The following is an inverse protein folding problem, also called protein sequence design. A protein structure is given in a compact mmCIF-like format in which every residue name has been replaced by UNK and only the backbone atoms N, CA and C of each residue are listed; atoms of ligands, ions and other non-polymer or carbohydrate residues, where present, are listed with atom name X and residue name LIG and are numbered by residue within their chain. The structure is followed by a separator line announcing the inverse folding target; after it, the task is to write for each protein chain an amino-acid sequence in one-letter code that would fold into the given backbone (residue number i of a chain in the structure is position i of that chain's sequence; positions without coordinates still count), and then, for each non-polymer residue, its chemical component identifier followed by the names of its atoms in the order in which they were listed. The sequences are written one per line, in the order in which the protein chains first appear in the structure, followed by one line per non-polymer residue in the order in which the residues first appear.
data_IF_992922971720
#
_entry.id   IF_992922971720
#
_cell.length_a   1.000
_cell.length_b   1.000
_cell.length_c   1.000
_cell.angle_alpha   90.00
_cell.angle_beta   90.00
_cell.angle_gamma   90.00
#
_symmetry.space_group_name_H-M   'P 1'
#
loop_
_entity.id
_entity.type
_entity.pdbx_description
1 polymer ?
#
# COMPACT_ATOMS: atom_id res chain seq x y z
N UNK A 1 8.86 -13.34 -6.98
CA UNK A 1 10.02 -12.55 -6.48
C UNK A 1 9.42 -11.05 -5.95
N UNK A 2 9.37 -10.90 -4.81
CA UNK A 2 8.90 -9.78 -4.46
C UNK A 2 10.08 -9.69 -3.05
N UNK A 3 10.47 -7.88 -3.17
CA UNK A 3 11.36 -7.52 -2.26
C UNK A 3 12.52 -7.39 -2.59
N UNK A 4 12.52 -6.33 -3.79
CA UNK A 4 14.14 -5.58 -3.91
C UNK A 4 13.88 -4.27 -3.71
N UNK A 5 13.15 -3.41 -3.25
CA UNK A 5 13.09 -1.99 -3.48
C UNK A 5 12.39 -1.76 -1.98
N UNK A 6 13.21 -1.84 -1.28
CA UNK A 6 13.39 -1.54 0.50
C UNK A 6 13.88 -0.04 0.48
N UNK A 7 13.16 0.75 0.48
CA UNK A 7 14.18 1.99 0.50
C UNK A 7 15.02 2.24 2.37
N UNK A 8 16.56 1.93 2.31
CA UNK A 8 17.28 1.89 2.81
C UNK A 8 18.14 3.34 3.86
N UNK A 9 17.24 3.54 5.11
CA UNK A 9 17.58 4.58 5.63
C UNK A 9 19.07 4.78 6.19
N UNK A 10 19.44 5.98 6.65
CA UNK A 10 21.51 5.65 6.78
C UNK A 10 21.34 5.79 8.56
N UNK A 11 20.44 6.28 8.82
CA UNK A 11 20.24 6.62 10.14
C UNK A 11 19.70 5.52 11.18
N UNK A 12 19.96 5.46 12.54
CA UNK A 12 20.08 4.35 13.52
C UNK A 12 18.52 4.58 14.10
N UNK A 13 17.57 3.99 14.30
CA UNK A 13 16.14 4.48 14.59
C UNK A 13 16.47 5.12 15.80
N UNK A 14 16.06 5.82 16.17
CA UNK A 14 15.96 6.40 17.58
C UNK A 14 15.74 5.45 18.89
N UNK A 15 16.04 5.55 19.83
CA UNK A 15 15.67 4.16 20.99
C UNK A 15 15.10 5.03 22.03
N UNK A 16 14.14 4.59 22.49
CA UNK A 16 14.04 5.08 24.27
C UNK A 16 14.85 4.51 25.40
N UNK A 17 15.23 4.87 26.84
CA UNK A 17 15.77 4.09 28.03
C UNK A 17 15.77 2.71 27.86
N UNK A 18 14.44 2.21 27.58
CA UNK A 18 14.45 0.54 27.35
C UNK A 18 15.12 -0.01 26.42
N UNK A 19 15.50 0.61 25.55
CA UNK A 19 16.13 0.08 23.77
C UNK A 19 15.13 -0.10 22.84
N UNK A 20 13.84 0.19 23.13
CA UNK A 20 12.97 -0.18 21.98
C UNK A 20 13.25 0.86 20.87
N UNK A 21 12.78 0.78 19.76
CA UNK A 21 13.10 1.76 18.68
C UNK A 21 11.50 2.92 18.60
N UNK A 22 11.41 4.22 18.27
CA UNK A 22 10.70 4.73 18.25
C UNK A 22 10.58 5.96 16.98
N UNK A 23 9.24 6.45 17.10
CA UNK A 23 8.81 7.74 16.17
C UNK A 23 9.24 8.55 16.81
N UNK A 24 10.06 9.38 16.21
CA UNK A 24 10.54 11.02 16.96
C UNK A 24 9.50 11.57 15.93
N UNK A 25 9.19 11.68 14.62
CA UNK A 25 9.02 12.26 13.39
C UNK A 25 7.36 13.10 13.83
N UNK A 26 6.59 12.87 14.42
CA UNK A 26 5.05 12.89 14.92
C UNK A 26 4.78 12.86 16.61
N UNK A 27 4.26 13.88 16.93
CA UNK A 27 4.07 13.45 18.17
C UNK A 27 2.51 12.03 18.36
N UNK A 28 1.94 12.34 17.17
CA UNK A 28 0.67 11.41 17.36
C UNK A 28 1.44 10.06 17.30
N UNK A 29 2.65 9.50 16.90
CA UNK A 29 3.55 8.74 16.67
C UNK A 29 4.33 8.13 18.16
N UNK A 30 4.48 9.17 19.20
CA UNK A 30 5.03 8.77 20.39
C UNK A 30 5.25 7.43 21.41
N UNK A 31 3.65 7.33 21.30
CA UNK A 31 3.70 6.12 21.97
C UNK A 31 4.23 4.86 21.27
N UNK A 32 4.50 4.75 19.87
CA UNK A 32 4.65 3.37 19.00
C UNK A 32 6.26 3.13 19.15
N UNK A 33 5.99 2.04 19.49
CA UNK A 33 7.74 1.40 19.97
C UNK A 33 7.80 0.15 19.02
N UNK A 34 9.02 -0.37 18.92
CA UNK A 34 9.16 -1.35 17.40
C UNK A 34 10.03 -1.86 17.97
N UNK A 35 9.73 -3.28 18.18
CA UNK A 35 10.95 -4.45 18.11
C UNK A 35 11.95 -4.46 17.22
N UNK A 36 11.44 -4.68 15.86
CA UNK A 36 12.12 -4.89 14.79
C UNK A 36 12.62 -3.60 13.69
N UNK A 37 13.95 -3.81 13.48
CA UNK A 37 14.14 -2.21 12.28
C UNK A 37 13.20 -2.24 11.27
N UNK A 38 12.76 -3.36 10.73
CA UNK A 38 12.26 -3.41 9.43
C UNK A 38 10.69 -3.17 9.61
N UNK A 39 9.96 -3.13 10.79
CA UNK A 39 8.79 -2.46 11.05
C UNK A 39 8.84 -1.24 11.33
N UNK A 40 10.07 -0.72 12.38
CA UNK A 40 10.29 0.86 12.26
C UNK A 40 10.61 1.67 11.06
N UNK A 41 11.32 0.77 10.48
CA UNK A 41 11.56 1.30 9.09
C UNK A 41 10.25 1.31 8.07
N UNK A 42 9.28 -0.04 8.02
CA UNK A 42 7.97 0.52 7.44
C UNK A 42 7.33 1.85 8.13
N UNK A 43 6.91 1.53 9.23
CA UNK A 43 6.48 3.07 9.83
C UNK A 43 6.89 4.32 9.40
N UNK A 44 8.24 4.67 9.23
CA UNK A 44 8.93 5.77 8.87
C UNK A 44 8.65 6.11 7.44
N UNK A 45 8.56 4.96 6.28
CA UNK A 45 7.84 5.08 5.36
C UNK A 45 6.68 5.62 5.06
N UNK A 46 6.33 6.22 6.33
CA UNK A 46 4.36 6.83 6.00
C UNK A 46 4.84 8.04 6.09
N UNK A 47 6.02 8.18 7.09
CA UNK A 47 6.22 9.85 7.21
C UNK A 47 7.16 10.09 6.12
N UNK A 48 8.19 9.53 5.69
CA UNK A 48 8.93 10.20 4.50
C UNK A 48 8.63 10.00 3.29
N UNK A 49 7.78 8.94 2.64
CA UNK A 49 7.10 8.66 1.49
C UNK A 49 8.49 8.84 0.45
N UNK A 50 9.68 7.75 0.63
CA UNK A 50 10.87 7.76 -0.20
C UNK A 50 10.41 7.46 -1.82
N UNK A 51 9.30 6.58 -1.63
CA UNK A 51 9.19 6.42 -3.04
C UNK A 51 8.34 7.37 -3.92
N UNK A 52 9.10 7.94 -4.81
CA UNK A 52 8.43 9.39 -5.28
C UNK A 52 8.55 8.89 -7.04
N UNK A 53 7.20 9.59 -7.79
CA UNK A 53 6.80 9.06 -9.22
C UNK A 53 7.93 10.22 -9.68
N UNK A 54 8.50 10.06 -10.83
CA UNK A 54 9.27 11.26 -11.79
C UNK A 54 8.84 11.37 -12.95
N UNK A 55 7.56 11.17 -13.20
CA UNK A 55 6.70 11.44 -14.37
C UNK A 55 6.39 12.81 -14.35
N UNK A 56 6.39 13.46 -15.48
CA UNK A 56 5.80 15.38 -15.55
C UNK A 56 4.48 15.33 -15.20
N UNK A 57 3.89 16.06 -14.54
CA UNK A 57 2.89 16.12 -13.83
C UNK A 57 2.78 15.67 -12.48
N UNK A 58 3.17 14.15 -11.78
CA UNK A 58 3.78 13.82 -10.80
C UNK A 58 4.74 14.79 -9.77
N UNK A 59 4.48 15.79 -9.79
CA UNK A 59 6.28 16.22 -9.01
C UNK A 59 5.64 16.43 -7.72
N UNK A 60 4.14 17.42 -8.14
CA UNK A 60 3.24 17.95 -6.65
C UNK A 60 2.84 16.51 -5.52
N UNK A 61 3.27 15.18 -6.12
CA UNK A 61 2.65 14.31 -5.05
C UNK A 61 3.81 13.82 -4.42
N UNK A 62 3.28 14.14 -3.18
CA UNK A 62 4.53 13.98 -1.73
C UNK A 62 4.90 12.32 -1.75
N UNK A 63 4.44 11.19 -2.76
CA UNK A 63 4.96 10.55 -2.61
C UNK A 63 4.67 9.17 -1.96
N UNK A 64 4.74 8.01 -1.81
CA UNK A 64 4.20 6.53 -2.02
C UNK A 64 4.70 6.26 -0.58
N UNK A 65 4.03 5.60 0.43
CA UNK A 65 4.65 4.78 1.64
C UNK A 65 5.60 3.33 1.47
N UNK A 66 5.25 3.26 -0.39
CA UNK A 66 5.89 2.00 0.21
C UNK A 66 6.18 1.16 -1.72
N UNK A 67 6.89 0.95 -2.19
CA UNK A 67 7.54 0.49 -3.98
C UNK A 67 5.89 0.08 -4.41
N UNK A 68 5.39 -0.80 -3.84
CA UNK A 68 4.57 -1.15 -4.75
C UNK A 68 2.32 -0.22 -4.85
N UNK A 69 2.98 0.88 -4.09
CA UNK A 69 2.19 2.27 -4.26
C UNK A 69 2.50 2.89 -5.72
N UNK A 70 3.96 3.01 -5.18
CA UNK A 70 4.21 4.03 -6.51
C UNK A 70 4.24 3.17 -8.00
N UNK A 71 4.39 2.11 -7.89
CA UNK A 71 4.27 1.09 -8.98
C UNK A 71 3.29 0.63 -10.03
N UNK A 72 1.83 0.27 -8.88
CA UNK A 72 0.64 0.74 -9.40
C UNK A 72 0.26 2.00 -9.87
N UNK A 73 0.24 2.98 -9.20
CA UNK A 73 0.62 4.37 -9.54
C UNK A 73 0.68 4.43 -11.34
N UNK A 74 2.37 4.28 -11.61
CA UNK A 74 3.20 3.89 -12.79
C UNK A 74 2.07 3.21 -13.51
N UNK A 75 1.66 1.88 -13.14
CA UNK A 75 0.96 1.56 -14.28
C UNK A 75 -0.56 1.89 -14.43
N UNK A 76 -1.15 2.78 -13.71
CA UNK A 76 -2.64 3.00 -13.56
C UNK A 76 -2.42 4.40 -14.32
N UNK A 77 -1.86 4.92 -13.93
CA UNK A 77 -2.16 6.89 -14.14
C UNK A 77 -0.89 6.87 -15.72
N UNK A 78 0.44 6.17 -15.53
CA UNK A 78 1.10 6.45 -16.92
C UNK A 78 1.22 5.01 -17.87
N UNK A 79 0.23 4.22 -17.53
CA UNK A 79 0.26 3.08 -18.22
C UNK A 79 1.84 2.23 -18.68
N UNK A 80 2.36 2.27 -17.50
CA UNK A 80 3.47 1.94 -17.47
C UNK A 80 3.69 0.28 -16.88
N UNK A 81 4.41 -0.84 -17.32
CA UNK A 81 4.61 -2.07 -16.65
C UNK A 81 3.74 -2.76 -17.51
N UNK A 82 3.41 -2.60 -18.66
CA UNK A 82 2.10 -3.72 -19.65
C UNK A 82 0.49 -3.54 -18.77
N UNK A 83 0.43 -2.66 -18.08
CA UNK A 83 -0.70 -2.68 -17.53
C UNK A 83 -1.79 -3.74 -16.83
N UNK A 84 -3.11 -3.57 -16.28
CA UNK A 84 -3.96 -4.81 -15.88
C UNK A 84 -4.48 -5.46 -17.05
N UNK A 85 -3.82 -6.44 -17.02
CA UNK A 85 -4.28 -7.38 -18.56
C UNK A 85 -5.61 -7.76 -18.19
N UNK A 86 -6.29 -8.41 -16.85
CA UNK A 86 -7.04 -9.09 -16.40
C UNK A 86 -8.24 -8.62 -15.54
N UNK A 87 -9.96 -7.64 -16.07
CA UNK A 87 -10.44 -7.66 -15.34
C UNK A 87 -11.27 -8.93 -14.48
N UNK A 88 -11.11 -8.51 -12.68
CA UNK A 88 -11.94 -9.63 -11.53
C UNK A 88 -13.04 -9.77 -11.41
N UNK A 89 -14.42 -10.38 -11.86
CA UNK A 89 -15.46 -9.62 -12.00
C UNK A 89 -15.82 -10.50 -10.07
N UNK A 90 -17.30 -9.73 -9.86
CA UNK A 90 -17.96 -10.33 -8.92
C UNK A 90 -18.77 -11.69 -9.40
N UNK A 91 -18.25 -12.91 -8.34
CA UNK A 91 -18.68 -14.44 -8.69
C UNK A 91 -20.02 -14.09 -8.41
N UNK A 92 -21.22 -13.17 -7.73
CA UNK A 92 -22.37 -13.48 -7.74
C UNK A 92 -23.47 -13.11 -8.88
N UNK A 93 -24.00 -14.04 -9.57
CA UNK A 93 -24.49 -13.59 -11.14
C UNK A 93 -25.81 -12.19 -10.60
N UNK A 94 -25.95 -12.04 -9.73
CA UNK A 94 -26.60 -11.30 -9.22
C UNK A 94 -26.54 -9.82 -9.00
N UNK A 95 -24.93 -9.61 -9.20
CA UNK A 95 -24.33 -8.73 -8.88
C UNK A 95 -24.36 -8.04 -10.33
N UNK A 96 -24.71 -6.37 -9.90
CA UNK A 96 -23.85 -5.56 -10.96
C UNK A 96 -22.89 -5.27 -11.47
N UNK A 97 -21.98 -6.03 -10.67
CA UNK A 97 -19.86 -6.21 -10.42
C UNK A 97 -19.84 -7.40 -11.42
N UNK A 98 -20.45 -8.24 -11.66
CA UNK A 98 -20.58 -9.67 -11.95
C UNK A 98 -20.40 -9.29 -13.82
N UNK A 99 -21.13 -8.59 -14.46
CA UNK A 99 -21.12 -8.34 -16.12
C UNK A 99 -20.42 -7.29 -16.62
N UNK A 100 -20.34 -6.02 -15.80
CA UNK A 100 -20.29 -4.73 -15.59
C UNK A 100 -18.54 -3.95 -16.45
N UNK A 101 -18.25 -3.08 -15.01
CA UNK A 101 -17.07 -2.47 -14.99
C UNK A 101 -16.50 -3.66 -13.74
N UNK A 102 -15.27 -4.86 -14.24
CA UNK A 102 -14.91 -5.31 -13.20
C UNK A 102 -13.72 -4.72 -12.16
N UNK A 103 -12.95 -5.29 -11.28
CA UNK A 103 -12.22 -5.04 -10.40
C UNK A 103 -10.59 -5.12 -10.76
N UNK A 104 -9.70 -4.21 -11.14
CA UNK A 104 -8.27 -4.28 -11.62
C UNK A 104 -7.53 -5.24 -10.57
N UNK A 105 -8.48 -5.12 -9.19
CA UNK A 105 -7.63 -5.83 -8.05
C UNK A 105 -8.34 -6.43 -7.20
N UNK A 106 -7.48 -7.71 -6.69
CA UNK A 106 -8.58 -8.49 -6.38
C UNK A 106 -8.79 -8.62 -4.79
N UNK A 107 -8.08 -7.52 -4.31
CA UNK A 107 -8.35 -7.08 -2.73
C UNK A 107 -9.98 -6.39 -3.08
N UNK A 108 -9.64 -5.41 -3.76
CA UNK A 108 -11.26 -4.90 -4.25
C UNK A 108 -12.13 -5.57 -4.03
N UNK A 109 -12.08 -6.72 -5.13
CA UNK A 109 -13.19 -7.64 -5.62
C UNK A 109 -13.67 -8.34 -3.77
N UNK A 110 -12.63 -8.82 -2.92
CA UNK A 110 -13.02 -9.27 -1.92
C UNK A 110 -13.11 -8.26 -0.78
N UNK A 111 -13.21 -7.30 -1.13
CA UNK A 111 -14.12 -6.14 -0.24
C UNK A 111 -15.21 -6.00 -0.49
N UNK A 112 -15.55 -6.00 -1.89
CA UNK A 112 -16.58 -5.64 -2.13
C UNK A 112 -17.71 -6.99 -1.81
N UNK A 113 -17.29 -8.43 -1.98
CA UNK A 113 -18.18 -9.40 -1.70
C UNK A 113 -18.25 -9.42 -0.12
N UNK A 114 -16.99 -8.70 1.15
CA UNK A 114 -17.20 -8.78 2.36
C UNK A 114 -18.23 -7.72 2.54
N UNK A 115 -18.28 -6.41 2.03
CA UNK A 115 -18.94 -5.27 1.83
C UNK A 115 -20.96 -5.78 1.37
N UNK A 116 -21.02 -6.39 0.36
CA UNK A 116 -22.51 -6.65 -0.48
C UNK A 116 -22.80 -7.49 -0.16
N UNK A 117 -21.99 -8.89 -0.14
CA UNK A 117 -22.00 -10.26 -0.07
C UNK A 117 -22.00 -10.75 1.28
N UNK A 118 -21.74 -10.04 2.21
CA UNK A 118 -21.20 -10.68 3.80
C UNK A 118 -22.40 -11.33 4.69
N UNK A 119 -23.90 -11.54 4.13
CA UNK A 119 -24.58 -12.63 4.24
C UNK A 119 -24.55 -13.94 3.82
N UNK A 120 -23.78 -13.85 2.57
CA UNK A 120 -23.34 -15.33 1.69
C UNK A 120 -22.37 -16.16 1.54
N UNK A 121 -21.71 -15.79 2.77
CA UNK A 121 -20.45 -16.62 2.86
C UNK A 121 -20.87 -17.71 3.98
N UNK A 122 -21.89 -18.64 3.64
CA UNK A 122 -21.53 -19.79 4.21
C UNK A 122 -21.10 -20.92 2.74
N UNK A 123 -20.38 -21.55 3.16
CA UNK A 123 -20.13 -22.48 1.91
C UNK A 123 -21.12 -24.04 1.62
#
# INVERSE_FOLDING_TARGET
PRGKFSHKRKEAPPRNPAGKMICTFDLSCKDLVFDRKCEWSKHMDKHDRPYVCRHKGCEKLQGFTYSGGLLRHEREVHKLHGGTKKSMFCPYQDCKRSYGTGFTRKENLHEHVRRVHRRASNP
#
